data_IF_910647018035
#
_entry.id   IF_910647018035
#
_cell.length_a   1.000
_cell.length_b   1.000
_cell.length_c   1.000
_cell.angle_alpha   90.00
_cell.angle_beta   90.00
_cell.angle_gamma   90.00
#
_symmetry.space_group_name_H-M   'P 1'
#
loop_
_entity.id
_entity.type
_entity.pdbx_description
1 polymer ?
#
# COMPACT_ATOMS: atom_id res chain seq x y z
N UNK A 1 5.53 6.71 -1.33
CA UNK A 1 6.53 5.75 -0.85
C UNK A 1 7.43 6.98 -0.65
N UNK A 2 8.06 7.93 -1.47
CA UNK A 2 8.58 9.16 -1.23
C UNK A 2 8.75 9.71 -0.15
N UNK A 3 7.06 9.98 0.15
CA UNK A 3 7.01 11.16 0.84
C UNK A 3 7.74 11.17 2.40
N UNK A 4 8.43 9.87 2.55
CA UNK A 4 9.00 9.64 4.17
C UNK A 4 10.66 10.45 3.87
N UNK A 5 10.84 10.36 2.28
CA UNK A 5 12.27 10.88 2.41
C UNK A 5 11.83 12.51 1.93
N UNK A 6 10.91 12.50 1.31
CA UNK A 6 10.76 14.82 1.18
C UNK A 6 10.50 15.04 2.84
N UNK A 7 9.86 14.45 4.02
CA UNK A 7 9.90 14.98 4.86
C UNK A 7 10.67 14.90 5.82
N UNK A 8 12.49 14.09 5.45
CA UNK A 8 13.63 14.05 5.78
C UNK A 8 14.40 15.67 5.53
N UNK A 9 13.71 16.17 4.17
CA UNK A 9 14.55 17.56 3.81
C UNK A 9 13.89 18.24 4.56
N UNK A 10 13.04 18.28 5.17
CA UNK A 10 12.75 19.73 6.13
C UNK A 10 12.96 19.24 7.54
N UNK A 11 13.85 18.29 7.82
CA UNK A 11 14.34 18.12 8.74
C UNK A 11 12.69 17.01 9.76
N UNK A 12 12.00 16.49 9.31
CA UNK A 12 10.80 15.85 9.85
C UNK A 12 11.04 14.59 9.38
N UNK A 13 11.31 13.49 10.77
CA UNK A 13 11.02 12.53 10.12
C UNK A 13 9.57 11.88 10.30
N UNK A 14 9.44 11.04 9.18
CA UNK A 14 7.76 10.77 9.12
C UNK A 14 7.90 8.78 8.70
N UNK A 15 7.58 8.09 9.33
CA UNK A 15 7.62 6.61 9.90
C UNK A 15 6.93 6.15 7.76
N UNK A 16 6.91 6.35 6.88
CA UNK A 16 6.58 5.86 6.02
C UNK A 16 7.46 5.01 5.34
N UNK A 17 7.19 3.82 5.03
CA UNK A 17 8.36 3.13 4.13
C UNK A 17 7.73 2.27 3.39
N UNK A 18 8.70 2.38 1.86
CA UNK A 18 8.58 2.08 0.76
C UNK A 18 8.04 0.02 0.63
N UNK A 19 6.87 -0.30 0.41
CA UNK A 19 6.72 -1.52 0.38
C UNK A 19 6.10 -1.97 -0.86
N UNK A 20 7.32 -2.93 -1.47
CA UNK A 20 6.86 -3.82 -2.54
C UNK A 20 6.22 -4.36 -3.11
N UNK A 21 5.26 -4.39 -3.90
CA UNK A 21 3.97 -5.22 -4.52
C UNK A 21 4.65 -6.01 -6.04
N UNK A 22 4.48 -6.65 -6.39
CA UNK A 22 4.94 -7.47 -7.22
C UNK A 22 3.63 -7.60 -8.68
N UNK A 23 4.12 -7.65 -9.30
CA UNK A 23 2.19 -7.85 -10.52
C UNK A 23 2.72 -8.92 -11.65
N UNK A 24 1.58 -9.57 -11.87
CA UNK A 24 1.86 -10.54 -12.98
C UNK A 24 1.00 -9.73 -14.24
N UNK A 25 1.06 -10.17 -15.18
CA UNK A 25 0.04 -9.49 -16.44
C UNK A 25 0.18 -10.22 -17.23
N UNK A 26 -1.21 -11.05 -17.83
CA UNK A 26 -1.36 -11.90 -18.99
C UNK A 26 -1.60 -11.39 -20.51
N UNK A 27 -1.33 -12.46 -21.04
CA UNK A 27 -1.68 -11.58 -22.40
C UNK A 27 -3.31 -11.95 -22.34
N UNK A 28 -3.93 -11.08 -23.57
CA UNK A 28 -5.47 -10.63 -23.42
C UNK A 28 -5.93 -12.07 -23.74
N UNK A 29 -7.21 -12.37 -23.02
CA UNK A 29 -8.14 -14.11 -23.31
C UNK A 29 -9.44 -13.23 -23.60
N UNK A 30 -9.85 -14.27 -23.21
CA UNK A 30 -11.54 -14.20 -22.91
C UNK A 30 -11.53 -13.62 -21.96
N UNK A 31 -13.38 -12.98 -21.93
CA UNK A 31 -13.35 -12.72 -20.50
C UNK A 31 -13.66 -13.75 -19.45
N UNK A 32 -13.41 -13.84 -18.65
CA UNK A 32 -13.53 -15.15 -17.50
C UNK A 32 -13.47 -14.51 -15.68
N UNK A 33 -12.80 -13.06 -15.79
CA UNK A 33 -13.37 -12.57 -14.69
C UNK A 33 -14.60 -11.42 -14.52
N UNK A 34 -15.73 -11.22 -14.08
CA UNK A 34 -16.18 -9.76 -14.19
C UNK A 34 -15.82 -8.63 -13.41
N UNK A 35 -15.35 -9.30 -12.44
CA UNK A 35 -15.22 -8.32 -11.35
C UNK A 35 -13.59 -8.79 -10.77
N UNK A 36 -13.07 -8.07 -10.31
CA UNK A 36 -11.75 -8.00 -8.94
C UNK A 36 -12.40 -9.16 -7.74
N UNK A 37 -11.11 -10.12 -7.77
CA UNK A 37 -11.61 -11.18 -6.94
C UNK A 37 -9.75 -10.60 -5.79
N UNK A 38 -10.70 -10.75 -4.31
CA UNK A 38 -9.64 -10.59 -3.30
C UNK A 38 -9.70 -11.65 -2.18
N UNK A 39 -8.99 -12.34 -2.02
CA UNK A 39 -8.98 -13.41 -0.73
C UNK A 39 -9.29 -12.78 0.06
N UNK A 40 -9.43 -13.22 1.37
CA UNK A 40 -9.83 -12.81 2.67
C UNK A 40 -8.39 -12.92 3.40
N UNK A 41 -7.36 -13.79 2.93
CA UNK A 41 -6.34 -13.82 3.31
C UNK A 41 -5.44 -12.48 3.04
N UNK A 42 -5.50 -11.97 2.08
CA UNK A 42 -5.57 -10.40 1.61
C UNK A 42 -5.67 -9.15 2.49
N UNK A 43 -7.03 -9.38 2.53
CA UNK A 43 -7.54 -8.70 3.16
C UNK A 43 -6.80 -8.66 5.42
N UNK A 44 -6.68 -9.83 5.86
CA UNK A 44 -6.36 -9.89 7.06
C UNK A 44 -4.88 -9.70 7.36
N UNK A 45 -4.04 -9.95 5.98
CA UNK A 45 -2.74 -9.72 6.30
C UNK A 45 -2.31 -7.50 5.91
N UNK A 46 -3.49 -7.32 5.73
CA UNK A 46 -3.68 -5.95 6.03
C UNK A 46 -3.56 -5.62 7.26
N UNK A 47 -4.07 -6.36 8.34
CA UNK A 47 -5.06 -5.93 9.38
C UNK A 47 -4.31 -6.60 10.28
N UNK A 48 -3.54 -7.30 10.38
CA UNK A 48 -3.19 -8.17 11.66
C UNK A 48 -1.84 -8.39 11.33
N UNK A 49 -0.83 -7.96 12.02
CA UNK A 49 0.25 -7.64 12.48
C UNK A 49 1.38 -9.16 12.34
N UNK A 50 0.59 -9.81 12.67
CA UNK A 50 1.01 -11.53 13.02
C UNK A 50 1.42 -11.82 11.21
N UNK A 51 0.69 -11.72 10.61
CA UNK A 51 0.07 -11.52 8.88
C UNK A 51 1.51 -10.81 8.42
N UNK A 52 1.73 -9.78 8.97
CA UNK A 52 1.91 -8.37 7.80
C UNK A 52 4.20 -9.48 7.48
N UNK A 53 4.43 -9.58 6.71
CA UNK A 53 5.39 -10.01 6.23
C UNK A 53 5.57 -11.17 6.00
N UNK A 54 4.53 -12.03 5.79
CA UNK A 54 4.75 -13.71 5.96
C UNK A 54 4.64 -13.79 4.26
N UNK A 55 5.52 -14.18 3.48
CA UNK A 55 5.61 -14.29 1.99
C UNK A 55 4.47 -14.98 1.74
N UNK A 56 3.55 -14.27 0.48
CA UNK A 56 2.48 -15.51 -0.04
C UNK A 56 1.13 -15.02 0.31
N UNK A 57 1.19 -14.38 0.97
CA UNK A 57 -0.31 -14.04 1.40
C UNK A 57 -1.41 -13.61 1.07
N UNK A 58 -2.33 -13.89 0.54
CA UNK A 58 -3.51 -13.60 -0.47
C UNK A 58 -3.20 -13.02 -2.00
N UNK A 59 -4.31 -13.32 -2.43
CA UNK A 59 -4.30 -13.03 -4.09
C UNK A 59 -5.42 -11.52 -4.01
N UNK A 60 -5.32 -11.07 -5.13
CA UNK A 60 -5.93 -10.11 -5.88
C UNK A 60 -5.90 -10.71 -7.41
N UNK A 61 -6.88 -10.40 -8.02
CA UNK A 61 -6.95 -10.43 -9.07
C UNK A 61 -8.09 -9.83 -9.91
N UNK A 62 -7.75 -8.73 -10.86
CA UNK A 62 -8.56 -8.81 -11.93
C UNK A 62 -8.48 -8.68 -13.26
N UNK A 63 -9.41 -8.73 -14.27
CA UNK A 63 -9.06 -8.02 -15.56
C UNK A 63 -9.72 -7.07 -16.23
N UNK A 64 -8.75 -6.76 -17.35
CA UNK A 64 -8.81 -5.78 -18.06
C UNK A 64 -10.21 -5.38 -18.86
N UNK A 65 -10.57 -4.39 -19.45
CA UNK A 65 -11.73 -4.40 -20.78
C UNK A 65 -10.97 -4.91 -21.85
N UNK A 66 -9.68 -4.83 -22.33
CA UNK A 66 -8.98 -5.56 -22.96
C UNK A 66 -8.54 -7.12 -23.52
N UNK A 67 -8.99 -7.88 -21.98
CA UNK A 67 -9.21 -9.02 -21.54
C UNK A 67 -7.47 -9.50 -20.40
N UNK A 68 -6.58 -8.65 -20.32
CA UNK A 68 -5.46 -9.32 -19.78
C UNK A 68 -5.96 -9.09 -17.87
N UNK A 69 -5.44 -10.34 -17.63
CA UNK A 69 -5.11 -10.25 -16.08
C UNK A 69 -4.13 -9.78 -15.42
N UNK A 70 -4.13 -8.79 -14.93
CA UNK A 70 -3.43 -8.45 -13.26
C UNK A 70 -3.57 -9.66 -12.33
N UNK A 71 -2.40 -10.22 -11.83
CA UNK A 71 -2.28 -11.17 -10.71
C UNK A 71 -1.34 -10.56 -9.72
N UNK A 72 -2.13 -10.36 -8.65
CA UNK A 72 -1.13 -9.77 -7.19
C UNK A 72 -1.27 -10.21 -5.88
N UNK A 73 -0.70 -9.74 -5.15
CA UNK A 73 0.74 -9.27 -5.37
C UNK A 73 0.90 -9.49 -3.98
N UNK A 74 2.56 -8.94 -3.99
CA UNK A 74 3.58 -9.19 -2.76
C UNK A 74 3.47 -8.33 -2.37
N UNK A 75 4.03 -8.30 -0.59
CA UNK A 75 4.41 -7.45 0.03
C UNK A 75 5.50 -7.65 1.05
N UNK A 76 6.35 -6.92 0.18
CA UNK A 76 7.46 -6.80 1.13
C UNK A 76 8.22 -5.87 1.21
N UNK A 77 9.00 -5.63 2.48
CA UNK A 77 9.99 -4.80 2.40
C UNK A 77 11.31 -5.02 2.26
N UNK A 78 11.19 -4.04 0.82
CA UNK A 78 13.16 -4.32 0.18
C UNK A 78 13.15 -3.01 -0.41
N UNK A 79 13.24 -2.08 0.74
CA UNK A 79 13.49 -0.86 0.21
C UNK A 79 12.69 -0.26 -0.53
N UNK A 80 13.76 0.81 -1.52
CA UNK A 80 13.09 1.38 -2.68
C UNK A 80 13.88 0.30 -3.96
N UNK A 81 13.94 -0.94 -3.57
CA UNK A 81 13.74 -2.02 -4.79
C UNK A 81 12.70 -2.61 -5.34
N UNK A 82 12.87 -1.73 -6.65
CA UNK A 82 11.17 -2.40 -7.85
C UNK A 82 11.46 -3.65 -8.26
N UNK A 83 12.58 -4.69 -8.57
CA UNK A 83 12.70 -5.70 -9.22
C UNK A 83 12.24 -6.35 -8.81
N UNK A 84 11.32 -7.43 -9.76
CA UNK A 84 10.71 -8.94 -9.62
C UNK A 84 11.38 -9.67 -9.10
N UNK A 85 11.25 -10.58 -8.45
CA UNK A 85 11.97 -11.68 -7.56
C UNK A 85 11.29 -12.86 -8.37
N UNK A 86 12.22 -13.77 -9.00
CA UNK A 86 11.39 -14.94 -9.38
C UNK A 86 10.47 -15.92 -8.50
N UNK A 87 10.75 -16.16 -7.24
CA UNK A 87 10.21 -16.21 -6.39
C UNK A 87 9.09 -15.93 -5.75
N UNK A 88 8.73 -14.61 -5.94
CA UNK A 88 7.61 -13.85 -6.05
C UNK A 88 6.62 -13.89 -7.22
N UNK A 89 7.05 -13.71 -8.06
CA UNK A 89 6.56 -14.57 -9.46
C UNK A 89 5.70 -15.93 -9.45
N UNK A 90 6.19 -17.08 -9.02
CA UNK A 90 5.83 -17.86 -9.32
C UNK A 90 4.92 -18.45 -8.01
N UNK A 91 5.36 -17.43 -6.77
CA UNK A 91 4.28 -17.24 -5.93
C UNK A 91 2.88 -16.96 -5.68
N UNK A 92 2.49 -15.74 -6.68
CA UNK A 92 2.16 -15.35 -7.16
C UNK A 92 0.77 -16.23 -8.54
N UNK A 93 1.82 -16.83 -9.33
CA UNK A 93 1.36 -17.71 -10.03
C UNK A 93 0.49 -19.03 -9.88
N UNK A 94 1.85 -19.46 -8.81
CA UNK A 94 0.88 -20.80 -8.17
C UNK A 94 -0.49 -20.63 -7.13
N UNK A 95 -0.61 -19.27 -6.25
CA UNK A 95 -1.56 -19.46 -5.44
C UNK A 95 -3.58 -19.11 -6.26
N UNK A 96 -2.55 -18.45 -7.35
CA UNK A 96 -3.89 -17.78 -8.21
C UNK A 96 -4.31 -18.60 -9.00
N UNK A 97 -3.37 -19.43 -9.74
CA UNK A 97 -3.82 -20.61 -10.52
C UNK A 97 -4.50 -22.31 -9.52
N UNK A 98 -4.59 -21.84 -8.31
CA UNK A 98 -5.13 -22.44 -7.27
C UNK A 98 -6.99 -21.93 -7.33
N UNK A 99 -6.88 -21.08 -7.42
CA UNK A 99 -7.91 -20.31 -7.23
C UNK A 99 -8.92 -20.03 -8.58
N UNK A 100 -7.92 -19.78 -9.71
CA UNK A 100 -8.67 -19.78 -10.98
C UNK A 100 -7.54 -20.79 -12.15
N UNK A 101 -8.16 -21.89 -11.83
CA UNK A 101 -7.45 -23.06 -13.13
C UNK A 101 -7.84 -22.93 -14.58
N UNK A 102 -8.21 -21.89 -15.02
CA UNK A 102 -8.24 -21.46 -16.30
C UNK A 102 -6.75 -20.78 -16.70
N UNK A 103 -6.68 -19.91 -15.74
CA UNK A 103 -5.16 -19.21 -15.98
C UNK A 103 -4.07 -20.33 -16.51
N UNK A 104 -4.18 -21.39 -16.76
CA UNK A 104 -2.91 -22.33 -17.55
C UNK A 104 -2.74 -22.14 -18.71
N UNK A 105 -3.89 -21.32 -18.72
CA UNK A 105 -4.04 -21.31 -20.57
C UNK A 105 -3.81 -19.68 -21.11
N UNK A 106 -3.50 -18.82 -20.05
CA UNK A 106 -2.91 -17.50 -20.04
C UNK A 106 -1.27 -17.57 -19.85
N UNK A 107 -0.79 -17.13 -21.11
CA UNK A 107 0.80 -16.63 -21.31
C UNK A 107 0.94 -15.33 -20.14
N UNK A 108 2.10 -15.33 -19.56
CA UNK A 108 3.03 -14.48 -19.26
C UNK A 108 3.40 -13.56 -20.14
N UNK A 109 2.87 -11.94 -20.23
CA UNK A 109 3.64 -10.96 -21.12
C UNK A 109 4.54 -10.24 -20.46
N UNK A 110 3.84 -9.61 -19.04
CA UNK A 110 4.57 -8.93 -18.50
C UNK A 110 4.58 -9.08 -16.69
N UNK A 111 5.83 -8.50 -15.83
CA UNK A 111 5.68 -8.53 -14.66
C UNK A 111 6.21 -6.94 -14.30
N UNK A 112 5.91 -6.38 -13.28
CA UNK A 112 5.91 -5.58 -11.98
C UNK A 112 6.07 -5.07 -11.21
N UNK A 113 6.96 -4.28 -10.51
CA UNK A 113 6.64 -3.59 -9.11
C UNK A 113 6.48 -2.45 -8.69
N UNK A 114 5.70 -2.38 -8.16
CA UNK A 114 5.08 -0.80 -7.36
C UNK A 114 5.71 -0.91 -5.69
N UNK A 115 5.59 0.46 -5.40
CA UNK A 115 6.09 1.22 -3.79
C UNK A 115 4.86 1.18 -3.05
N UNK A 116 4.13 0.86 -2.36
CA UNK A 116 3.08 1.14 -1.88
C UNK A 116 3.68 2.20 -0.24
N UNK A 117 3.42 3.40 -0.15
CA UNK A 117 3.64 3.93 0.75
C UNK A 117 3.00 3.33 2.16
N UNK A 118 3.35 2.65 3.12
CA UNK A 118 3.26 1.90 4.41
C UNK A 118 3.62 2.39 5.71
N UNK A 119 2.28 3.15 6.47
CA UNK A 119 2.88 3.67 7.84
C UNK A 119 2.43 2.24 9.09
N UNK A 120 3.35 2.69 10.22
CA UNK A 120 3.15 1.91 11.16
C UNK A 120 1.78 1.33 11.78
N UNK A 121 1.26 2.04 11.79
CA UNK A 121 -0.39 1.93 11.95
C UNK A 121 -1.34 1.38 11.21
N UNK A 122 -0.93 1.98 9.79
CA UNK A 122 -1.50 1.47 8.37
C UNK A 122 -2.96 2.37 8.17
N UNK A 123 -2.70 3.76 9.10
CA UNK A 123 -3.60 5.10 8.52
C UNK A 123 -2.85 5.85 7.88
N UNK A 124 -3.38 6.63 6.80
CA UNK A 124 -2.78 7.52 6.54
C UNK A 124 -2.31 8.27 6.90
N UNK A 125 -1.79 9.80 6.48
CA UNK A 125 -1.00 10.90 7.33
C UNK A 125 -1.44 11.85 6.61
N UNK A 126 -2.61 12.62 6.90
CA UNK A 126 -3.54 13.77 6.73
C UNK A 126 -3.39 14.92 7.63
N UNK A 127 -2.66 16.00 7.34
CA UNK A 127 -2.90 17.70 7.83
C UNK A 127 -1.58 18.28 7.92
N UNK A 128 -1.53 19.38 8.42
CA UNK A 128 -0.32 19.75 9.12
C UNK A 128 0.46 19.57 9.85
N UNK A 129 1.99 19.90 10.08
CA UNK A 129 2.50 18.90 10.99
C UNK A 129 3.06 20.09 12.24
N UNK A 130 2.46 20.40 13.22
CA UNK A 130 2.69 21.54 13.99
C UNK A 130 4.42 21.88 14.26
N UNK A 131 4.91 21.15 14.26
CA UNK A 131 6.52 21.54 14.31
C UNK A 131 7.12 22.41 13.07
N UNK A 132 6.55 22.78 12.13
CA UNK A 132 7.02 23.30 10.96
C UNK A 132 5.80 24.10 10.07
N UNK A 133 5.44 25.24 10.65
CA UNK A 133 4.65 26.17 9.98
C UNK A 133 4.61 26.08 8.00
N UNK A 134 3.54 25.77 7.51
CA UNK A 134 3.01 25.74 6.45
C UNK A 134 3.32 24.14 5.82
N UNK A 135 3.92 23.52 6.28
CA UNK A 135 4.16 22.15 5.73
C UNK A 135 2.74 21.40 6.03
N UNK A 136 2.19 20.86 5.25
CA UNK A 136 0.69 19.49 5.21
C UNK A 136 1.28 18.26 4.71
N UNK A 137 1.07 17.42 5.30
CA UNK A 137 0.87 16.35 4.71
C UNK A 137 -0.21 15.67 4.07
N UNK A 138 -0.42 14.76 2.93
CA UNK A 138 -1.20 13.82 2.57
C UNK A 138 -0.50 12.50 1.98
N UNK A 139 -0.42 11.46 2.60
CA UNK A 139 0.40 10.54 2.50
C UNK A 139 0.32 9.34 2.92
N UNK A 140 1.22 8.21 2.87
CA UNK A 140 0.84 6.69 3.48
C UNK A 140 -0.50 6.00 3.69
N UNK A 141 -1.06 6.03 2.17
CA UNK A 141 -2.61 5.59 1.94
C UNK A 141 -2.25 3.90 1.70
N UNK A 142 -1.22 3.13 2.15
CA UNK A 142 -0.84 2.08 1.56
C UNK A 142 -1.24 1.68 -0.18
N UNK A 143 -2.21 0.23 0.14
CA UNK A 143 -2.56 0.32 -0.96
C UNK A 143 -4.01 0.65 -1.90
N UNK A 144 -4.83 1.72 -0.97
CA UNK A 144 -5.81 2.15 -0.95
C UNK A 144 -6.01 3.80 -1.55
N UNK A 145 -4.83 4.42 -1.56
CA UNK A 145 -4.32 5.06 -2.01
C UNK A 145 -5.30 6.25 -3.16
N UNK A 146 -5.37 5.02 -4.24
CA UNK A 146 -6.43 5.37 -5.10
C UNK A 146 -7.73 5.77 -4.96
N UNK A 147 -8.29 4.85 -4.34
CA UNK A 147 -9.64 4.67 -3.48
C UNK A 147 -10.13 5.83 -2.85
N UNK A 148 -9.20 6.50 -2.18
CA UNK A 148 -8.84 7.28 -0.77
C UNK A 148 -9.23 8.44 -1.71
N UNK A 149 -8.00 9.20 -2.76
CA UNK A 149 -7.68 9.95 -3.06
C UNK A 149 -8.83 11.04 -3.03
N UNK A 150 -10.46 10.86 -3.72
CA UNK A 150 -11.23 11.86 -3.98
C UNK A 150 -11.94 12.34 -2.21
N UNK A 151 -12.03 11.35 -1.16
CA UNK A 151 -12.32 11.50 -0.26
C UNK A 151 -11.06 12.37 0.52
N UNK A 152 -10.14 12.02 0.30
CA UNK A 152 -8.56 12.80 0.73
C UNK A 152 -8.20 14.45 0.03
N UNK A 153 -8.47 14.34 -1.00
CA UNK A 153 -8.42 15.61 -1.58
C UNK A 153 -9.76 16.98 -1.17
N UNK A 154 -10.58 16.27 -1.02
CA UNK A 154 -11.72 16.88 -0.40
C UNK A 154 -11.63 17.57 0.97
N UNK A 155 -11.24 16.56 2.02
CA UNK A 155 -11.25 16.55 3.30
C UNK A 155 -9.62 17.79 3.13
N UNK A 156 -8.64 17.60 3.03
CA UNK A 156 -7.25 18.50 2.74
C UNK A 156 -8.09 19.83 2.31
N UNK A 157 -8.81 20.19 1.43
CA UNK A 157 -9.29 20.96 0.77
C UNK A 157 -10.37 21.57 1.80
N UNK A 158 -11.31 20.87 2.43
CA UNK A 158 -11.80 22.05 3.56
C UNK A 158 -10.86 22.13 5.02
N UNK A 159 -9.66 21.64 5.07
CA UNK A 159 -9.09 22.15 5.92
C UNK A 159 -7.96 23.38 5.71
N UNK A 160 -7.66 23.40 4.38
CA UNK A 160 -6.64 24.14 3.86
C UNK A 160 -7.66 25.67 3.69
N UNK A 161 -8.96 25.78 3.55
CA UNK A 161 -10.13 26.79 3.42
C UNK A 161 -10.29 27.21 4.90
N UNK A 162 -9.79 26.34 6.06
CA UNK A 162 -9.83 26.88 6.85
C UNK A 162 -11.41 26.51 7.88
N UNK A 163 -12.43 25.69 6.70
CA UNK A 163 -13.24 24.76 7.00
C UNK A 163 -12.99 23.52 7.86
N UNK A 164 -13.96 23.40 8.78
CA UNK A 164 -13.91 22.14 9.50
C UNK A 164 -14.07 21.14 8.68
N UNK A 165 -13.70 20.05 8.55
CA UNK A 165 -13.46 18.73 7.71
C UNK A 165 -14.58 18.01 8.13
N UNK A 166 -15.17 17.16 7.45
CA UNK A 166 -16.59 16.38 7.57
C UNK A 166 -16.15 15.15 8.01
N UNK A 167 -14.93 14.64 8.11
CA UNK A 167 -14.59 14.01 9.02
C UNK A 167 -13.19 14.08 9.80
N UNK A 168 -13.34 13.98 11.09
CA UNK A 168 -12.20 14.32 11.81
C UNK A 168 -10.55 13.76 11.94
N UNK A 169 -10.06 14.63 11.76
CA UNK A 169 -8.74 14.45 11.15
C UNK A 169 -7.45 14.12 11.89
N UNK A 170 -8.02 14.02 13.45
CA UNK A 170 -6.72 14.09 14.61
C UNK A 170 -6.34 12.25 14.30
N UNK A 171 -7.04 11.33 14.26
CA UNK A 171 -6.81 10.21 13.76
C UNK A 171 -5.44 9.85 13.18
N UNK A 172 -5.65 10.61 12.00
CA UNK A 172 -4.72 10.86 10.64
C UNK A 172 -3.55 12.14 10.72
N UNK A 173 -3.50 12.76 12.35
CA UNK A 173 -2.31 13.75 11.49
C UNK A 173 -0.98 13.10 12.44
N UNK A 174 -0.04 13.91 11.70
CA UNK A 174 1.31 13.75 11.06
C UNK A 174 1.66 13.64 12.91
N UNK A 175 0.99 14.44 14.36
CA UNK A 175 1.50 14.81 15.02
C UNK A 175 1.49 13.66 15.90
N UNK A 176 0.48 12.40 15.66
CA UNK A 176 0.66 11.05 16.03
C UNK A 176 2.38 10.38 16.26
N UNK A 177 2.94 10.65 14.96
CA UNK A 177 3.67 10.25 15.12
C UNK A 177 4.99 11.12 15.59
N UNK A 178 5.11 11.44 16.90
CA UNK A 178 5.92 12.70 17.42
C UNK A 178 6.61 11.45 18.65
N UNK A 179 7.94 12.01 18.72
CA UNK A 179 9.43 10.89 19.66
C UNK A 179 8.10 10.83 21.25
N UNK A 180 7.36 12.16 21.72
CA UNK A 180 6.94 11.61 23.02
C UNK A 180 5.66 10.66 23.07
N UNK A 181 4.68 10.07 21.92
CA UNK A 181 4.10 9.48 21.33
C UNK A 181 4.67 8.15 21.51
N UNK A 182 6.17 7.59 21.09
CA UNK A 182 6.79 6.47 20.66
C UNK A 182 7.60 6.21 22.18
N UNK A 183 7.40 6.69 23.11
CA UNK A 183 7.99 6.22 24.84
C UNK A 183 7.42 5.02 25.03
N UNK A 184 6.19 4.88 24.97
CA UNK A 184 5.02 3.61 25.22
C UNK A 184 5.45 2.46 24.27
N UNK A 185 6.35 2.07 23.99
CA UNK A 185 7.52 0.95 23.41
C UNK A 185 6.36 0.21 22.69
N UNK A 186 5.26 0.69 22.38
CA UNK A 186 4.45 -0.12 21.14
C UNK A 186 5.30 0.05 19.35
N UNK A 187 6.27 0.32 19.43
CA UNK A 187 6.88 0.41 17.90
C UNK A 187 8.23 0.33 18.19
N UNK A 188 8.65 -0.21 19.20
CA UNK A 188 10.15 -0.71 18.60
C UNK A 188 10.32 -1.56 17.77
N UNK A 189 11.47 -0.74 16.52
CA UNK A 189 12.07 -1.35 15.79
C UNK A 189 12.62 -2.21 16.13
N UNK A 190 12.05 -3.72 15.84
CA UNK A 190 12.20 -5.07 15.89
C UNK A 190 13.11 -5.13 14.48
N UNK A 191 13.72 -4.59 13.20
CA UNK A 191 13.72 -4.73 12.37
C UNK A 191 14.88 -3.74 12.15
N UNK A 192 16.33 -3.98 13.04
CA UNK A 192 17.90 -3.30 12.63
C UNK A 192 17.47 -3.24 11.11
N UNK A 193 18.36 -2.06 11.10
CA UNK A 193 18.51 -1.17 9.06
C UNK A 193 17.05 -0.78 8.99
#
# INVERSE_FOLDING_TARGET
SMAGLISQMVGIHMPIKPRRGQIVVTHAGKSILKHCLISAKYIAAKHDPALAGKKGQGISMEQTDNGNLLLGSTREFAGFNKENTLSGIRGIIKQTATVLPALKNFQVIRTFAGLRPFTPDGLPILGPVKSLDGFIMAAGHEGDGIALSPITGDLMSQMLLGKKPDICLDPFSPDRFLPDRFSDGRFENKDGI
#
